data_IF_006995000116
#
_entry.id   IF_006995000116
#
_cell.length_a   1.000
_cell.length_b   1.000
_cell.length_c   1.000
_cell.angle_alpha   90.00
_cell.angle_beta   90.00
_cell.angle_gamma   90.00
#
_symmetry.space_group_name_H-M   'P 1'
#
loop_
_entity.id
_entity.type
_entity.pdbx_description
1 polymer ?
#
# COMPACT_ATOMS: atom_id res chain seq x y z
N UNK A 1 24.73 13.81 -14.08
CA UNK A 1 23.18 13.46 -13.25
C UNK A 1 23.15 11.86 -12.73
N UNK A 2 23.29 11.75 -11.55
CA UNK A 2 24.00 10.06 -10.83
C UNK A 2 22.82 9.42 -10.94
N UNK A 3 23.12 8.28 -12.15
CA UNK A 3 22.09 7.51 -12.30
C UNK A 3 21.94 6.35 -10.96
N UNK A 4 22.84 6.13 -10.01
CA UNK A 4 22.45 5.24 -9.00
C UNK A 4 21.73 5.97 -7.95
N UNK A 5 21.81 7.38 -8.43
CA UNK A 5 21.70 8.16 -6.67
C UNK A 5 19.47 8.20 -7.51
N UNK A 6 19.08 8.10 -9.07
CA UNK A 6 18.10 7.86 -9.79
C UNK A 6 17.57 7.13 -9.51
N UNK A 7 18.46 5.78 -9.76
CA UNK A 7 17.93 4.54 -9.54
C UNK A 7 17.84 4.38 -7.77
N UNK A 8 18.15 4.94 -6.99
CA UNK A 8 17.75 4.98 -5.62
C UNK A 8 16.61 5.65 -5.42
N UNK A 9 16.72 6.56 -5.82
CA UNK A 9 14.89 7.37 -5.88
C UNK A 9 14.08 6.47 -6.88
N UNK A 10 14.20 6.09 -7.59
CA UNK A 10 13.06 5.31 -8.75
C UNK A 10 12.64 3.61 -7.76
N UNK A 11 13.61 3.02 -6.77
CA UNK A 11 13.26 2.04 -5.63
C UNK A 11 12.52 2.71 -4.66
N UNK A 12 13.20 3.85 -4.11
CA UNK A 12 12.22 4.89 -2.86
C UNK A 12 11.26 5.06 -3.78
N UNK A 13 10.85 5.35 -4.52
CA UNK A 13 9.54 5.45 -5.37
C UNK A 13 8.58 4.39 -5.39
N UNK A 14 9.51 3.47 -5.85
CA UNK A 14 8.07 2.09 -6.21
C UNK A 14 8.42 0.96 -5.13
N UNK A 15 9.34 1.08 -4.33
CA UNK A 15 9.35 0.64 -2.91
C UNK A 15 9.25 1.72 -1.82
N UNK A 16 8.79 2.43 -1.52
CA UNK A 16 8.56 3.08 -0.34
C UNK A 16 9.33 1.83 1.25
N UNK A 17 10.39 2.61 1.65
CA UNK A 17 11.25 1.71 2.71
C UNK A 17 9.86 1.10 3.43
N UNK A 18 8.77 1.63 3.82
CA UNK A 18 7.33 1.38 4.70
C UNK A 18 6.63 0.43 4.23
N UNK A 19 7.02 -0.17 3.17
CA UNK A 19 6.44 -1.56 2.56
C UNK A 19 7.23 -2.70 3.05
N UNK A 20 8.06 -2.64 2.69
CA UNK A 20 8.87 -3.83 3.12
C UNK A 20 9.29 -4.27 4.81
N UNK A 21 8.50 -3.52 5.47
CA UNK A 21 8.73 -3.78 7.14
C UNK A 21 7.63 -3.12 7.06
N UNK A 22 6.60 -3.40 7.51
CA UNK A 22 5.19 -3.07 7.93
C UNK A 22 4.90 -3.81 9.62
N UNK A 23 5.44 -4.19 10.03
CA UNK A 23 5.58 -4.63 11.80
C UNK A 23 6.69 -3.42 12.39
N UNK A 24 7.54 -3.19 11.68
CA UNK A 24 8.33 -2.14 12.27
C UNK A 24 8.44 -0.63 12.11
N UNK A 25 7.00 0.17 12.25
CA UNK A 25 7.01 1.24 11.74
C UNK A 25 8.13 2.25 12.50
N UNK A 26 9.32 2.74 12.27
CA UNK A 26 10.05 3.83 12.52
C UNK A 26 9.34 4.30 13.86
N UNK A 27 9.71 4.42 15.03
CA UNK A 27 8.99 5.23 16.72
C UNK A 27 8.89 6.46 16.32
N UNK A 28 9.92 7.47 15.54
CA UNK A 28 9.39 8.65 15.20
C UNK A 28 8.03 8.53 14.32
N UNK A 29 7.94 8.11 13.20
CA UNK A 29 6.90 7.65 12.44
C UNK A 29 5.59 7.06 12.94
N UNK A 30 5.55 6.67 14.54
CA UNK A 30 4.26 6.41 15.12
C UNK A 30 4.22 7.47 15.75
N UNK A 31 5.09 8.40 16.35
CA UNK A 31 5.26 9.74 16.87
C UNK A 31 4.09 10.95 16.45
N UNK A 32 4.78 10.57 15.40
CA UNK A 32 3.72 11.93 14.29
C UNK A 32 2.60 11.31 14.07
N UNK A 33 2.11 10.64 13.85
CA UNK A 33 0.70 9.31 13.68
C UNK A 33 -0.10 9.99 15.16
N UNK A 34 0.31 9.17 16.24
CA UNK A 34 -0.01 9.41 17.36
C UNK A 34 -0.27 11.33 17.79
N UNK A 35 0.93 12.11 17.81
CA UNK A 35 0.87 13.14 17.68
C UNK A 35 -0.70 13.91 16.62
N UNK A 36 -0.66 13.70 16.02
CA UNK A 36 -1.83 13.80 14.91
C UNK A 36 -3.47 13.83 15.27
N UNK A 37 -3.07 12.03 15.39
CA UNK A 37 -4.65 11.20 16.12
C UNK A 37 -4.92 12.19 17.54
N UNK A 38 -4.17 12.46 18.40
CA UNK A 38 -4.08 12.74 19.55
C UNK A 38 -4.49 14.36 19.63
N UNK A 39 -3.47 14.64 19.00
CA UNK A 39 -3.50 16.22 18.92
C UNK A 39 -3.55 17.30 18.40
N UNK A 40 -3.74 17.19 16.50
CA UNK A 40 -4.20 18.03 15.24
C UNK A 40 -5.48 18.04 15.41
N UNK A 41 -5.79 15.98 15.18
CA UNK A 41 -7.26 15.83 14.66
C UNK A 41 -8.12 16.75 15.73
N UNK A 42 -8.39 16.70 16.61
CA UNK A 42 -9.14 16.81 17.85
C UNK A 42 -9.25 18.76 17.95
N UNK A 43 -8.10 19.19 17.77
CA UNK A 43 -8.46 20.89 17.59
C UNK A 43 -9.06 21.02 16.08
N UNK A 44 -9.44 20.25 15.30
CA UNK A 44 -9.58 20.46 13.70
C UNK A 44 -11.05 20.53 14.35
N UNK A 45 -11.46 19.36 14.81
CA UNK A 45 -12.77 18.96 14.65
C UNK A 45 -13.46 20.18 15.92
N UNK A 46 -13.05 20.85 17.08
CA UNK A 46 -13.63 21.85 17.79
C UNK A 46 -13.28 22.89 17.41
N UNK A 47 -12.48 23.36 16.53
CA UNK A 47 -12.40 24.30 15.94
C UNK A 47 -13.46 24.45 14.60
N UNK A 48 -14.39 23.08 14.41
CA UNK A 48 -15.20 23.02 13.48
C UNK A 48 -14.67 23.58 11.89
N UNK A 49 -13.64 22.94 12.07
CA UNK A 49 -12.82 23.46 10.42
C UNK A 49 -13.20 22.70 9.47
N UNK A 50 -13.24 22.85 8.23
CA UNK A 50 -13.87 22.39 7.18
C UNK A 50 -13.60 21.19 6.72
N UNK A 51 -14.01 20.11 5.81
CA UNK A 51 -13.77 19.08 5.27
C UNK A 51 -12.83 19.22 4.59
N UNK A 52 -12.67 19.90 3.95
CA UNK A 52 -11.16 20.06 3.24
C UNK A 52 -10.03 20.26 3.93
N UNK A 53 -10.32 20.95 5.04
CA UNK A 53 -9.23 21.42 5.89
C UNK A 53 -8.48 20.28 6.39
N UNK A 54 -9.62 19.48 6.93
CA UNK A 54 -9.12 18.28 7.78
C UNK A 54 -8.83 16.62 6.87
N UNK A 55 -8.85 17.00 5.74
CA UNK A 55 -8.64 16.06 4.74
C UNK A 55 -6.88 17.03 4.06
N UNK A 56 -6.79 18.22 3.88
CA UNK A 56 -5.41 18.51 3.88
C UNK A 56 -4.40 18.05 4.91
N UNK A 57 -5.15 17.79 5.98
CA UNK A 57 -3.88 17.98 7.18
C UNK A 57 -3.67 16.40 7.39
N UNK A 58 -4.77 15.53 7.02
CA UNK A 58 -4.83 13.75 6.86
C UNK A 58 -3.87 13.39 5.85
N UNK A 59 -3.89 14.36 4.77
CA UNK A 59 -3.18 14.23 3.36
C UNK A 59 -1.67 13.73 4.17
N UNK A 60 -1.12 14.72 4.97
CA UNK A 60 0.17 15.01 5.48
C UNK A 60 0.77 13.29 6.00
N UNK A 61 -0.25 12.83 6.28
CA UNK A 61 0.14 11.36 6.77
C UNK A 61 0.24 10.17 5.71
N UNK A 62 0.89 9.50 5.70
CA UNK A 62 0.87 8.91 3.92
C UNK A 62 0.40 7.85 4.25
N UNK A 63 0.43 7.20 5.54
CA UNK A 63 -0.36 5.83 5.73
C UNK A 63 -2.03 6.09 5.80
N UNK A 64 -2.15 7.59 6.16
CA UNK A 64 -3.87 7.74 6.19
C UNK A 64 -4.52 8.02 5.22
N UNK A 65 -3.92 8.50 3.90
CA UNK A 65 -4.34 9.22 2.99
C UNK A 65 -4.64 7.83 2.34
N UNK A 66 -5.32 6.82 2.71
CA UNK A 66 -6.23 5.62 1.98
C UNK A 66 -7.61 5.26 2.98
N UNK A 67 -7.63 6.18 4.03
CA UNK A 67 -8.86 6.08 4.72
C UNK A 67 -9.54 7.79 4.57
N UNK A 68 -11.09 7.57 4.23
CA UNK A 68 -11.49 9.22 4.32
C UNK A 68 -11.66 9.61 5.64
N UNK A 69 -11.90 10.97 5.66
CA UNK A 69 -11.87 11.89 6.96
C UNK A 69 -13.33 10.71 7.56
N UNK A 70 -14.42 10.47 7.40
CA UNK A 70 -15.21 10.33 8.37
C UNK A 70 -14.63 8.59 8.52
N UNK A 71 -14.06 7.66 7.29
CA UNK A 71 -13.89 6.70 8.01
C UNK A 71 -12.84 6.45 8.93
N UNK A 72 -11.70 7.42 9.29
CA UNK A 72 -11.10 7.70 10.06
C UNK A 72 -11.42 7.81 11.13
N UNK A 73 -12.59 8.78 11.18
CA UNK A 73 -13.21 8.78 12.64
C UNK A 73 -13.79 8.24 12.96
N UNK A 74 -14.89 7.19 12.35
CA UNK A 74 -15.62 5.84 13.14
C UNK A 74 -15.01 5.02 13.35
N UNK A 75 -13.47 5.15 12.58
CA UNK A 75 -12.45 3.95 13.10
C UNK A 75 -12.27 4.37 14.19
N UNK A 76 -12.19 5.48 14.90
CA UNK A 76 -11.50 5.92 15.96
C UNK A 76 -12.19 5.92 17.23
N UNK A 77 -13.83 5.85 16.58
CA UNK A 77 -14.84 6.02 17.59
C UNK A 77 -15.35 5.26 17.84
N UNK A 78 -14.91 3.85 17.50
CA UNK A 78 -15.08 2.13 17.59
C UNK A 78 -13.80 2.41 18.71
N UNK A 79 -14.18 2.64 19.20
CA UNK A 79 -13.39 2.43 20.77
C UNK A 79 -12.31 1.15 20.93
N UNK A 80 -12.15 0.46 20.01
CA UNK A 80 -10.90 -0.78 20.56
C UNK A 80 -9.82 -0.61 19.51
N UNK A 81 -9.93 0.47 18.14
CA UNK A 81 -9.24 0.59 17.03
C UNK A 81 -7.46 0.69 17.52
N UNK A 82 -6.77 -0.10 18.07
CA UNK A 82 -5.33 0.52 18.25
C UNK A 82 -5.05 0.78 16.87
N UNK A 83 -3.10 0.96 17.34
CA UNK A 83 -2.75 1.73 15.77
C UNK A 83 -2.54 0.46 14.61
N UNK A 84 -2.17 -0.57 15.19
CA UNK A 84 -2.12 -2.07 14.44
C UNK A 84 -3.61 -2.30 13.79
N UNK A 85 -4.65 -1.96 14.53
CA UNK A 85 -6.21 -2.19 13.93
C UNK A 85 -5.84 -1.13 12.71
N UNK A 86 -5.88 0.19 13.15
CA UNK A 86 -5.86 1.22 11.77
C UNK A 86 -4.91 0.80 10.66
N UNK A 87 -3.71 -0.09 11.22
CA UNK A 87 -2.69 -0.66 10.07
C UNK A 87 -3.31 -1.62 8.95
N UNK A 88 -3.96 -2.40 9.76
CA UNK A 88 -4.70 -3.36 9.22
C UNK A 88 -5.62 -3.25 8.45
N UNK A 89 -6.28 -2.25 8.67
CA UNK A 89 -7.88 -1.86 7.94
C UNK A 89 -6.94 -1.10 6.47
N UNK A 90 -5.90 -0.42 6.70
CA UNK A 90 -5.37 0.03 5.20
C UNK A 90 -4.63 -0.60 4.71
N UNK A 91 -3.83 -1.79 5.09
CA UNK A 91 -3.28 -2.69 4.63
C UNK A 91 -4.69 -3.81 3.89
N UNK A 92 -5.77 -4.47 4.76
CA UNK A 92 -6.61 -5.07 4.23
C UNK A 92 -7.54 -4.17 2.99
N UNK A 93 -7.64 -2.61 2.60
CA UNK A 93 -8.12 -1.76 1.95
C UNK A 93 -6.69 -2.04 0.30
N UNK A 94 -5.63 -3.07 0.36
CA UNK A 94 -4.68 -2.81 -0.55
C UNK A 94 -4.00 -1.76 -0.27
N UNK A 95 -3.54 -1.27 0.65
CA UNK A 95 -2.70 -0.09 0.97
C UNK A 95 -2.59 0.78 -0.77
N UNK A 96 -1.15 0.73 -1.00
CA UNK A 96 -1.17 1.78 -2.23
C UNK A 96 -1.12 0.97 -3.27
N UNK A 97 -1.78 -0.36 -3.14
CA UNK A 97 -2.66 -0.96 -4.81
C UNK A 97 -3.74 -1.64 -4.02
N UNK A 98 -4.65 -0.56 -4.33
CA UNK A 98 -6.32 -0.83 -3.69
C UNK A 98 -6.78 -1.99 -4.38
N UNK A 99 -6.31 -2.12 -5.76
CA UNK A 99 -6.78 -3.32 -6.82
C UNK A 99 -6.65 -4.89 -5.89
N UNK A 100 -5.93 -4.66 -4.64
CA UNK A 100 -5.18 -5.98 -3.86
C UNK A 100 -6.05 -6.15 -2.41
N UNK A 101 -7.27 -4.70 -2.76
CA UNK A 101 -7.89 -4.90 -1.37
C UNK A 101 -9.17 -6.23 -1.46
N UNK A 102 -9.28 -6.48 0.19
CA UNK A 102 -9.89 -7.42 0.46
C UNK A 102 -11.41 -6.89 1.17
N UNK A 103 -11.30 -5.61 1.66
CA UNK A 103 -12.41 -5.00 2.28
C UNK A 103 -12.59 -3.61 1.71
N UNK A 104 -14.26 -3.13 1.83
CA UNK A 104 -14.36 -1.77 1.49
C UNK A 104 -15.24 -0.97 2.72
N UNK A 105 -15.09 -0.02 2.57
CA UNK A 105 -15.88 1.12 3.88
C UNK A 105 -17.48 1.27 3.20
N UNK A 106 -18.38 0.73 3.70
CA UNK A 106 -19.31 1.55 3.36
C UNK A 106 -19.84 3.07 4.50
N UNK A 107 -19.71 3.78 3.74
CA UNK A 107 -20.25 5.27 4.34
C UNK A 107 -21.61 5.59 4.83
N UNK A 108 -22.45 4.54 4.22
CA UNK A 108 -23.73 4.65 4.71
C UNK A 108 -24.49 3.83 5.68
N UNK A 109 -23.44 2.43 6.07
CA UNK A 109 -23.34 2.15 6.72
C UNK A 109 -22.36 1.90 8.18
N UNK A 110 -21.77 2.92 8.18
CA UNK A 110 -20.77 3.22 8.92
C UNK A 110 -20.06 1.85 9.45
N UNK A 111 -19.58 1.06 8.67
CA UNK A 111 -19.34 -0.18 8.97
C UNK A 111 -17.86 -0.81 7.51
N UNK A 112 -17.37 -1.97 7.77
CA UNK A 112 -15.98 -2.21 6.60
C UNK A 112 -17.37 -3.19 5.93
N UNK A 113 -17.29 -3.50 4.93
CA UNK A 113 -17.45 -4.95 4.02
C UNK A 113 -16.48 -5.49 3.24
N UNK A 114 -16.88 -6.69 2.86
CA UNK A 114 -16.06 -7.67 2.21
C UNK A 114 -16.45 -7.39 0.68
N UNK A 115 -15.24 -7.50 -0.01
CA UNK A 115 -15.08 -7.07 -1.43
C UNK A 115 -15.83 -8.30 -2.23
N UNK A 116 -17.24 -8.68 -2.54
CA UNK A 116 -17.35 -9.72 -2.91
C UNK A 116 -17.16 -10.26 -4.53
N UNK A 117 -16.39 -9.42 -5.04
CA UNK A 117 -16.35 -9.85 -6.71
C UNK A 117 -14.94 -9.35 -7.04
N UNK A 118 -13.93 -9.35 -6.14
CA UNK A 118 -12.66 -9.28 -6.66
C UNK A 118 -11.34 -10.63 -5.81
N UNK A 119 -11.69 -11.55 -6.74
CA UNK A 119 -10.28 -12.59 -6.33
C UNK A 119 -8.95 -11.98 -6.42
N UNK A 120 -8.02 -11.33 -5.41
CA UNK A 120 -7.17 -10.62 -5.27
C UNK A 120 -5.79 -10.95 -6.66
N UNK A 121 -6.26 -12.57 -5.47
CA UNK A 121 -5.50 -13.64 -6.37
C UNK A 121 -5.31 -13.78 -7.90
N UNK A 122 -6.40 -13.80 -8.50
CA UNK A 122 -6.46 -13.70 -9.99
C UNK A 122 -5.84 -12.34 -10.34
N UNK A 123 -6.14 -11.47 -9.86
CA UNK A 123 -5.56 -10.03 -10.29
C UNK A 123 -4.12 -9.80 -10.27
N UNK A 124 -3.24 -10.55 -9.39
CA UNK A 124 -2.23 -11.21 -8.97
C UNK A 124 -1.70 -12.16 -10.37
N UNK A 125 -2.10 -13.04 -10.03
CA UNK A 125 -1.40 -13.75 -11.19
C UNK A 125 -1.74 -12.99 -12.78
N UNK A 126 -2.85 -12.36 -13.28
CA UNK A 126 -2.68 -12.14 -14.22
C UNK A 126 -1.87 -10.70 -14.53
N UNK A 127 -1.28 -9.81 -13.41
CA UNK A 127 -0.22 -9.16 -13.32
C UNK A 127 0.92 -9.71 -13.08
N UNK A 128 1.20 -10.59 -13.14
CA UNK A 128 2.58 -11.63 -13.43
C UNK A 128 2.95 -11.92 -14.57
N UNK A 129 1.34 -12.38 -15.22
CA UNK A 129 1.50 -12.93 -16.49
C UNK A 129 1.95 -11.41 -17.13
N UNK A 130 1.22 -10.74 -17.35
CA UNK A 130 1.43 -9.31 -18.03
C UNK A 130 3.15 -8.94 -17.96
N UNK A 131 3.97 -8.38 -16.47
CA UNK A 131 5.04 -8.28 -16.38
C UNK A 131 5.99 -9.26 -17.54
N UNK A 132 5.76 -10.24 -17.21
CA UNK A 132 6.24 -11.38 -17.92
C UNK A 132 6.18 -11.60 -19.14
N UNK A 133 5.08 -11.06 -20.19
CA UNK A 133 4.98 -11.09 -21.36
C UNK A 133 5.75 -9.86 -21.65
N UNK A 134 5.48 -8.86 -21.04
CA UNK A 134 6.58 -7.65 -21.52
C UNK A 134 7.78 -7.75 -21.27
N UNK A 135 8.52 -8.27 -20.24
CA UNK A 135 9.22 -8.57 -20.59
C UNK A 135 10.48 -9.52 -21.46
N UNK A 136 10.26 -10.76 -21.44
CA UNK A 136 9.50 -11.10 -22.79
C UNK A 136 9.68 -10.69 -24.42
N UNK A 137 8.96 -9.84 -24.45
CA UNK A 137 8.84 -8.87 -25.74
C UNK A 137 9.98 -8.18 -25.31
N UNK A 138 10.32 -7.45 -24.55
CA UNK A 138 11.91 -6.70 -24.34
C UNK A 138 12.82 -7.24 -24.26
N UNK A 139 13.15 -8.47 -24.13
CA UNK A 139 14.12 -9.79 -24.28
C UNK A 139 14.33 -10.07 -25.96
N UNK A 140 13.12 -10.44 -26.62
CA UNK A 140 12.85 -10.93 -28.17
C UNK A 140 13.78 -9.21 -28.85
N UNK A 141 13.06 -8.30 -28.38
CA UNK A 141 13.18 -7.23 -29.00
C UNK A 141 15.14 -6.74 -29.41
N UNK A 142 15.40 -7.01 -27.95
CA UNK A 142 16.88 -6.41 -27.66
C UNK A 142 17.77 -7.60 -28.20
N UNK A 143 17.44 -9.09 -28.73
CA UNK A 143 18.57 -9.93 -29.34
C UNK A 143 17.80 -9.21 -31.30
N UNK A 144 17.44 -8.83 -31.61
CA UNK A 144 17.17 -8.55 -32.58
C UNK A 144 17.98 -7.10 -33.22
N UNK A 145 18.53 -6.68 -32.35
CA UNK A 145 19.08 -5.21 -32.53
C UNK A 145 20.77 -5.09 -32.84
N UNK A 146 21.78 -4.34 -34.04
CA UNK A 146 22.66 -4.73 -33.75
C UNK A 146 23.63 -3.76 -32.39
N UNK A 147 23.64 -4.65 -31.86
CA UNK A 147 24.36 -4.04 -30.40
C UNK A 147 25.13 -5.44 -30.20
N UNK A 148 25.97 -5.42 -29.70
CA UNK A 148 27.18 -6.25 -28.83
C UNK A 148 27.14 -6.96 -28.17
N UNK A 149 27.76 -8.37 -28.40
CA UNK A 149 27.21 -9.37 -27.41
C UNK A 149 26.99 -9.15 -25.83
N UNK A 150 28.57 -8.18 -25.86
CA UNK A 150 28.41 -8.15 -24.14
C UNK A 150 27.41 -7.29 -23.38
N UNK A 151 26.73 -6.12 -24.47
CA UNK A 151 26.08 -5.48 -23.52
C UNK A 151 24.69 -5.53 -23.75
N UNK A 152 24.32 -6.91 -24.77
CA UNK A 152 23.05 -7.41 -24.46
C UNK A 152 23.19 -8.58 -23.40
N UNK A 153 24.08 -8.72 -23.25
CA UNK A 153 24.41 -9.85 -21.98
C UNK A 153 24.18 -8.96 -20.55
N UNK A 154 24.53 -7.60 -20.35
CA UNK A 154 24.41 -6.76 -19.32
C UNK A 154 22.57 -6.36 -19.26
N UNK A 155 22.27 -5.81 -20.32
CA UNK A 155 21.17 -5.41 -20.43
C UNK A 155 20.03 -6.63 -20.27
N UNK A 156 20.15 -8.01 -20.40
CA UNK A 156 19.44 -9.05 -20.00
C UNK A 156 19.75 -9.18 -18.52
N UNK A 157 20.84 -9.14 -18.21
CA UNK A 157 20.98 -9.59 -16.86
C UNK A 157 19.95 -8.63 -15.63
N UNK A 158 20.50 -7.04 -16.26
CA UNK A 158 19.42 -6.19 -15.64
C UNK A 158 18.33 -6.28 -15.40
N UNK A 159 17.01 -6.62 -16.73
CA UNK A 159 15.93 -6.71 -17.42
C UNK A 159 15.66 -7.92 -16.05
N UNK A 160 16.34 -9.36 -15.76
CA UNK A 160 16.07 -10.23 -15.24
C UNK A 160 16.06 -9.77 -13.50
N UNK A 161 17.02 -9.11 -13.44
CA UNK A 161 17.19 -8.17 -11.93
C UNK A 161 15.87 -7.44 -11.02
N UNK A 162 15.50 -6.89 -12.31
CA UNK A 162 14.35 -5.62 -12.32
C UNK A 162 13.18 -6.39 -12.72
N UNK A 163 12.75 -7.69 -13.31
CA UNK A 163 11.69 -8.51 -13.27
C UNK A 163 11.45 -9.57 -11.75
N UNK A 164 12.57 -9.45 -11.43
CA UNK A 164 12.66 -11.08 -9.82
C UNK A 164 12.20 -9.68 -9.11
N UNK A 165 12.74 -8.89 -8.57
CA UNK A 165 12.58 -7.66 -7.75
C UNK A 165 11.28 -7.04 -8.00
N UNK A 166 10.16 -6.67 -8.69
CA UNK A 166 9.10 -6.14 -9.16
C UNK A 166 8.25 -7.22 -9.01
N UNK A 167 8.34 -8.29 -9.23
CA UNK A 167 7.57 -9.54 -8.63
C UNK A 167 7.63 -10.15 -7.41
N UNK A 168 8.69 -10.00 -6.76
CA UNK A 168 9.13 -10.57 -5.34
C UNK A 168 8.08 -9.10 -4.61
N UNK A 169 8.19 -7.89 -4.45
CA UNK A 169 7.65 -6.62 -4.35
C UNK A 169 6.15 -7.17 -4.04
N UNK A 170 5.06 -7.25 -5.37
CA UNK A 170 3.82 -7.71 -5.34
C UNK A 170 3.53 -8.83 -4.79
N UNK A 171 4.34 -9.40 -4.70
CA UNK A 171 4.11 -10.81 -4.06
C UNK A 171 4.00 -10.49 -2.68
N UNK A 172 4.98 -9.51 -1.84
CA UNK A 172 5.07 -9.12 -0.63
C UNK A 172 4.14 -8.83 -0.61
N UNK A 173 3.38 -7.47 -1.07
CA UNK A 173 1.86 -6.78 -1.26
C UNK A 173 0.72 -7.31 -0.62
N UNK A 174 0.70 -8.41 -2.02
CA UNK A 174 -0.12 -9.34 -1.60
C UNK A 174 -0.32 -10.00 -0.59
N UNK A 175 0.80 -10.55 -0.10
CA UNK A 175 0.74 -11.49 1.49
C UNK A 175 0.54 -10.59 2.31
N UNK A 176 1.25 -9.36 2.09
CA UNK A 176 0.45 -8.11 3.40
C UNK A 176 -0.89 -7.92 3.54
N UNK A 177 -1.56 -7.33 2.43
CA UNK A 177 -3.15 -7.46 2.33
C UNK A 177 -3.59 -8.77 2.50
N UNK A 178 -3.12 -9.91 2.73
CA UNK A 178 -3.79 -11.08 2.95
C UNK A 178 -3.85 -10.99 4.79
N UNK A 179 -2.87 -10.93 4.80
CA UNK A 179 -2.59 -11.27 6.40
C UNK A 179 -2.91 -10.46 7.03
N UNK A 180 -2.87 -8.70 6.88
CA UNK A 180 -3.49 -7.70 7.52
C UNK A 180 -5.06 -8.17 7.57
N UNK A 181 -5.94 -8.57 6.26
CA UNK A 181 -7.31 -9.13 6.41
C UNK A 181 -7.39 -10.38 7.42
N UNK A 182 -6.88 -11.19 7.41
CA UNK A 182 -6.66 -12.78 8.33
C UNK A 182 -6.74 -12.16 9.80
N UNK A 183 -5.70 -10.83 10.12
CA UNK A 183 -6.16 -10.43 11.33
C UNK A 183 -7.05 -9.57 11.99
N UNK A 184 -7.76 -8.49 10.90
CA UNK A 184 -8.50 -8.07 10.88
C UNK A 184 -10.10 -9.01 11.28
N UNK A 185 -10.37 -10.44 11.24
CA UNK A 185 -11.29 -11.21 11.31
C UNK A 185 -11.39 -12.13 12.31
N UNK A 186 -10.16 -11.61 13.33
CA UNK A 186 -9.66 -11.97 14.85
C UNK A 186 -10.92 -11.65 15.43
N UNK A 187 -11.63 -11.96 16.68
CA UNK A 187 -12.19 -11.58 17.57
C UNK A 187 -11.80 -10.22 18.07
N UNK A 188 -10.75 -10.24 18.26
CA UNK A 188 -10.21 -8.12 18.94
C UNK A 188 -10.19 -7.11 17.80
N UNK A 189 -10.83 -7.68 16.25
CA UNK A 189 -11.37 -6.69 15.43
C UNK A 189 -12.76 -6.49 14.52
N UNK A 190 -13.43 -7.69 15.04
CA UNK A 190 -14.37 -8.04 14.83
C UNK A 190 -15.97 -6.91 14.63
N UNK A 191 -15.50 -5.88 15.55
CA UNK A 191 -16.31 -4.74 15.83
C UNK A 191 -16.21 -3.51 14.42
N UNK A 192 -15.35 -3.72 13.93
CA UNK A 192 -14.83 -3.21 12.16
C UNK A 192 -15.62 -3.40 11.47
N UNK A 193 -16.28 -4.28 11.15
CA UNK A 193 -17.50 -4.63 10.41
C UNK A 193 -18.48 -5.09 11.00
N UNK A 194 -19.11 -5.02 12.15
CA UNK A 194 -20.42 -4.61 12.88
C UNK A 194 -20.24 -3.41 12.86
#
# INVERSE_FOLDING_TARGET
MDIFSTFLKFIRLVFPYSLLDSKKIDRNKLEEIEEYLNIERPKHIENNSTILTRQFAQKKIPILNNLSVNELDDLIDKKESDMDGIFNVVWAKGGALIGFGYIEYNSEESKYLYKKNGNPTTALIVGLIMIFSLFLYIAFFLSNYQITDIVKFIIHITLVFLFVTISISILSFYTNCKNAYKELQKDKYRHIFE
#
